data_IF_347448043821
#
_entry.id   IF_347448043821
#
_cell.length_a   1.000
_cell.length_b   1.000
_cell.length_c   1.000
_cell.angle_alpha   90.00
_cell.angle_beta   90.00
_cell.angle_gamma   90.00
#
_symmetry.space_group_name_H-M   'P 1'
#
loop_
_entity.id
_entity.type
_entity.pdbx_description
1 polymer ?
#
# COMPACT_ATOMS: atom_id res chain seq x y z
N UNK A 1 10.80 7.14 -16.07
CA UNK A 1 11.22 5.59 -15.76
C UNK A 1 10.25 4.74 -16.50
N UNK A 2 11.15 3.92 -17.06
CA UNK A 2 10.64 2.98 -17.94
C UNK A 2 10.29 1.09 -17.26
N UNK A 3 9.07 0.87 -17.43
CA UNK A 3 8.69 -0.10 -17.05
C UNK A 3 9.72 -1.64 -17.41
N UNK A 4 10.12 -2.20 -16.29
CA UNK A 4 11.19 -3.27 -16.82
C UNK A 4 10.35 -4.60 -16.94
N UNK A 5 9.56 -4.76 -18.29
CA UNK A 5 9.49 -5.47 -19.36
C UNK A 5 9.60 -7.50 -18.78
N UNK A 6 11.02 -7.63 -19.10
CA UNK A 6 10.81 -8.76 -18.89
C UNK A 6 11.26 -9.12 -17.17
N UNK A 7 11.12 -8.68 -16.20
CA UNK A 7 11.31 -8.71 -14.56
C UNK A 7 9.47 -8.69 -14.35
N UNK A 8 8.59 -8.61 -15.44
CA UNK A 8 7.31 -8.16 -15.35
C UNK A 8 6.69 -9.79 -16.26
N UNK A 9 7.28 -10.24 -17.01
CA UNK A 9 7.09 -11.31 -17.53
C UNK A 9 7.68 -12.62 -16.96
N UNK A 10 8.66 -12.68 -16.39
CA UNK A 10 9.31 -13.28 -15.11
C UNK A 10 8.54 -13.74 -14.12
N UNK A 11 7.71 -12.53 -13.00
CA UNK A 11 6.74 -12.85 -12.36
C UNK A 11 5.68 -13.40 -12.58
N UNK A 12 5.23 -12.77 -13.81
CA UNK A 12 4.02 -13.33 -14.10
C UNK A 12 3.87 -14.55 -14.53
N UNK A 13 5.15 -15.39 -15.10
CA UNK A 13 5.18 -16.83 -15.39
C UNK A 13 5.97 -17.55 -13.82
N UNK A 14 6.53 -16.91 -12.97
CA UNK A 14 6.16 -17.38 -11.66
C UNK A 14 5.04 -17.49 -11.12
N UNK A 15 4.11 -16.89 -11.24
CA UNK A 15 3.35 -16.52 -10.58
C UNK A 15 2.35 -17.81 -10.97
N UNK A 16 2.17 -17.92 -12.27
CA UNK A 16 0.81 -18.79 -12.43
C UNK A 16 1.72 -20.18 -12.25
N UNK A 17 2.94 -20.52 -11.71
CA UNK A 17 3.73 -21.91 -11.52
C UNK A 17 3.77 -22.10 -10.05
N UNK A 18 3.28 -21.06 -8.98
CA UNK A 18 3.62 -20.91 -7.74
C UNK A 18 2.63 -20.05 -6.62
N UNK A 19 1.58 -19.90 -7.77
CA UNK A 19 0.14 -19.08 -6.55
C UNK A 19 0.13 -19.72 -5.47
N UNK A 20 -0.05 -21.35 -4.90
CA UNK A 20 -0.47 -21.37 -4.00
C UNK A 20 0.65 -21.46 -2.53
N UNK A 21 1.91 -21.88 -3.08
CA UNK A 21 3.38 -21.22 -2.10
C UNK A 21 3.37 -20.05 -1.90
N UNK A 22 2.89 -19.02 -2.55
CA UNK A 22 3.22 -17.43 -2.62
C UNK A 22 2.16 -17.13 -1.71
N UNK A 23 0.54 -17.70 -1.91
CA UNK A 23 -0.72 -17.41 -0.91
C UNK A 23 -0.26 -18.08 0.59
N UNK A 24 0.12 -19.16 0.45
CA UNK A 24 0.59 -19.92 1.85
C UNK A 24 1.71 -19.01 2.57
N UNK A 25 2.79 -18.47 1.93
CA UNK A 25 4.00 -17.49 2.60
C UNK A 25 3.22 -16.33 3.11
N UNK A 26 1.92 -15.52 2.13
CA UNK A 26 1.53 -14.27 2.49
C UNK A 26 0.96 -14.48 3.68
N UNK A 27 0.13 -15.81 3.68
CA UNK A 27 -0.62 -16.14 5.05
C UNK A 27 0.19 -16.13 6.17
N UNK A 28 0.92 -17.06 6.05
CA UNK A 28 1.87 -17.13 7.39
C UNK A 28 2.56 -16.44 7.85
N UNK A 29 3.15 -15.51 6.71
CA UNK A 29 4.19 -13.72 7.36
C UNK A 29 3.13 -13.12 8.66
N UNK A 30 1.63 -13.17 7.94
CA UNK A 30 0.85 -12.53 9.01
C UNK A 30 0.09 -13.10 10.16
N UNK A 31 0.33 -14.62 10.41
CA UNK A 31 0.30 -15.28 11.36
C UNK A 31 1.35 -15.27 12.14
N UNK A 32 2.68 -15.41 11.25
CA UNK A 32 3.76 -14.85 12.51
C UNK A 32 4.16 -13.65 13.18
N UNK A 33 3.49 -12.89 12.86
CA UNK A 33 3.83 -11.76 13.32
C UNK A 33 3.14 -11.93 14.48
N UNK A 34 2.07 -12.16 14.47
CA UNK A 34 1.05 -12.09 15.95
C UNK A 34 0.26 -11.27 15.60
N UNK A 35 -0.51 -11.17 17.16
CA UNK A 35 -1.38 -9.75 17.64
C UNK A 35 -0.69 -8.67 17.79
N UNK A 36 0.49 -8.51 18.06
CA UNK A 36 1.45 -7.45 18.33
C UNK A 36 1.09 -6.17 17.35
N UNK A 37 0.35 -4.58 18.30
CA UNK A 37 0.41 -3.91 17.78
C UNK A 37 -0.78 -3.49 16.97
N UNK A 38 -1.99 -4.51 16.84
CA UNK A 38 -3.16 -4.75 16.07
C UNK A 38 -4.06 -4.25 16.95
N UNK A 39 -4.50 -3.80 18.20
CA UNK A 39 -5.18 -3.39 19.10
C UNK A 39 -5.29 -2.03 18.97
N UNK A 40 -3.70 -1.50 19.47
CA UNK A 40 -3.20 -0.43 19.35
C UNK A 40 -3.48 0.14 17.91
N UNK A 41 -3.57 0.06 16.56
CA UNK A 41 -3.62 0.19 15.10
C UNK A 41 -4.83 0.57 15.11
N UNK A 42 -5.89 -0.57 15.71
CA UNK A 42 -7.16 -0.51 15.27
C UNK A 42 -8.34 0.84 16.60
N UNK A 43 -7.10 1.19 17.66
CA UNK A 43 -7.47 2.38 18.42
C UNK A 43 -7.16 3.33 17.56
N UNK A 44 -6.15 3.78 16.78
CA UNK A 44 -5.61 4.95 16.16
C UNK A 44 -6.49 5.00 15.49
N UNK A 45 -7.02 3.64 14.52
CA UNK A 45 -7.92 4.19 13.05
C UNK A 45 -9.13 4.62 13.74
N UNK A 46 -9.75 4.59 15.00
CA UNK A 46 -10.83 4.61 14.94
C UNK A 46 -11.14 6.54 16.23
N UNK A 47 -9.19 6.42 16.26
CA UNK A 47 -9.84 8.30 16.07
C UNK A 47 -9.57 9.34 15.20
N UNK A 48 -9.95 8.91 13.64
CA UNK A 48 -10.13 9.67 13.01
C UNK A 48 -11.62 9.52 12.94
N UNK A 49 -12.01 10.82 12.33
CA UNK A 49 -13.52 11.39 12.02
C UNK A 49 -14.12 10.30 11.28
N UNK A 50 -15.27 10.07 11.67
CA UNK A 50 -16.36 8.32 11.02
C UNK A 50 -16.61 9.62 9.66
N UNK A 51 -16.35 8.62 8.41
CA UNK A 51 -16.89 9.08 7.28
C UNK A 51 -17.77 8.10 6.25
N UNK A 52 -18.86 9.06 5.34
CA UNK A 52 -19.39 8.20 4.42
C UNK A 52 -18.94 8.09 3.01
N UNK A 53 -18.83 7.48 2.52
CA UNK A 53 -18.14 7.42 0.82
C UNK A 53 -19.55 7.00 -0.04
N UNK A 54 -19.27 7.64 -1.24
CA UNK A 54 -20.17 6.79 -2.49
C UNK A 54 -19.60 5.53 -3.15
N UNK A 55 -18.20 5.18 -2.50
CA UNK A 55 -17.75 3.75 -2.95
C UNK A 55 -17.37 3.50 -4.62
N UNK A 56 -17.54 4.78 -4.98
CA UNK A 56 -17.40 4.56 -6.70
C UNK A 56 -16.23 3.99 -7.03
N UNK A 57 -15.14 4.07 -6.34
CA UNK A 57 -13.86 3.44 -6.29
C UNK A 57 -12.75 4.34 -7.27
N UNK A 58 -13.19 5.94 -7.26
CA UNK A 58 -12.19 6.80 -8.02
C UNK A 58 -11.30 7.10 -7.61
N UNK A 59 -10.77 7.14 -5.92
CA UNK A 59 -9.72 7.23 -5.26
C UNK A 59 -9.30 6.07 -4.98
N UNK A 60 -9.35 4.61 -5.58
CA UNK A 60 -8.61 3.61 -5.11
C UNK A 60 -7.27 3.49 -6.54
N UNK A 61 -6.43 3.04 -5.55
CA UNK A 61 -4.79 3.37 -6.02
C UNK A 61 -4.00 2.43 -5.24
N UNK A 62 -2.88 2.14 -6.00
CA UNK A 62 -2.04 1.75 -4.91
C UNK A 62 -1.17 2.62 -3.94
N UNK A 63 -1.94 2.11 -3.32
CA UNK A 63 -1.33 3.46 -1.78
C UNK A 63 -0.40 2.90 -0.84
N UNK A 64 0.62 3.55 -0.32
CA UNK A 64 1.64 3.42 0.74
C UNK A 64 0.92 3.67 1.71
N UNK A 65 1.28 1.75 2.73
CA UNK A 65 0.61 1.64 4.12
C UNK A 65 2.23 1.06 5.03
N UNK A 66 1.43 1.21 6.10
CA UNK A 66 3.00 0.71 7.20
C UNK A 66 2.38 -0.68 7.18
N UNK A 67 3.00 -1.79 7.28
CA UNK A 67 3.98 -2.88 7.47
C UNK A 67 2.53 -3.22 8.53
N UNK A 68 2.63 -2.93 9.64
CA UNK A 68 1.21 -3.60 10.59
C UNK A 68 0.25 -3.28 9.85
N UNK A 69 -0.27 -2.46 9.17
CA UNK A 69 -1.40 -2.12 8.14
C UNK A 69 -1.33 -3.70 7.67
N UNK A 70 -0.35 -3.65 6.78
CA UNK A 70 -0.53 -4.89 5.83
C UNK A 70 -1.24 -6.07 6.48
N UNK A 71 -0.28 -6.40 7.86
CA UNK A 71 -0.79 -7.74 8.85
C UNK A 71 -2.16 -7.41 9.21
N UNK A 72 -3.17 -6.52 9.28
CA UNK A 72 -4.37 -6.25 10.34
C UNK A 72 -5.11 -6.49 8.41
N UNK A 73 -4.53 -6.05 7.42
CA UNK A 73 -5.67 -6.27 5.95
C UNK A 73 -5.32 -7.87 5.68
N UNK A 74 -4.14 -8.15 6.25
CA UNK A 74 -4.19 -9.77 5.90
C UNK A 74 -4.92 -10.45 6.57
N UNK A 75 -4.57 -10.08 8.15
CA UNK A 75 -5.76 -10.68 9.01
C UNK A 75 -6.86 -10.72 8.61
N UNK A 76 -7.42 -9.45 8.17
CA UNK A 76 -8.54 -8.79 7.95
C UNK A 76 -9.52 -10.52 6.70
N UNK A 77 -8.75 -10.38 5.71
CA UNK A 77 -9.21 -11.19 4.48
C UNK A 77 -8.83 -12.55 4.91
N UNK A 78 -8.21 -13.11 5.58
CA UNK A 78 -7.89 -14.20 6.15
C UNK A 78 -9.14 -15.08 6.82
N UNK A 79 -9.89 -14.20 7.30
CA UNK A 79 -10.76 -14.37 9.03
C UNK A 79 -12.43 -14.08 7.92
N UNK A 80 -12.50 -13.20 7.22
CA UNK A 80 -13.11 -12.88 6.12
C UNK A 80 -14.09 -13.58 4.85
N UNK A 81 -13.03 -13.88 4.34
CA UNK A 81 -13.05 -14.14 2.54
C UNK A 81 -12.73 -15.50 2.61
N UNK A 82 -13.52 -16.39 1.67
CA UNK A 82 -13.35 -17.84 1.25
C UNK A 82 -12.03 -17.84 0.75
N UNK A 83 -11.56 -19.02 0.53
CA UNK A 83 -10.24 -19.48 0.35
C UNK A 83 -10.15 -19.28 -1.38
N UNK A 84 -11.40 -19.09 -2.40
CA UNK A 84 -10.84 -18.84 -3.99
C UNK A 84 -10.82 -17.20 -4.10
N UNK A 85 -11.60 -16.75 -3.01
CA UNK A 85 -11.01 -14.61 -3.03
C UNK A 85 -9.77 -14.03 -2.74
N UNK A 86 -9.24 -15.47 -1.53
CA UNK A 86 -7.42 -15.22 -1.10
C UNK A 86 -6.66 -15.34 -2.21
N UNK A 87 -7.33 -16.88 -2.90
CA UNK A 87 -6.54 -16.91 -4.33
C UNK A 87 -6.48 -15.98 -5.48
N UNK A 88 -7.72 -15.30 -5.64
CA UNK A 88 -7.73 -13.80 -6.47
C UNK A 88 -6.94 -12.72 -6.15
N UNK A 89 -7.06 -12.65 -4.76
CA UNK A 89 -6.07 -11.66 -4.28
C UNK A 89 -4.97 -11.21 -4.68
N UNK A 90 -4.36 -12.62 -4.46
CA UNK A 90 -2.87 -13.60 -4.85
C UNK A 90 -2.70 -12.88 -5.92
N UNK A 91 -3.55 -13.49 -7.10
CA UNK A 91 -3.50 -13.21 -8.52
C UNK A 91 -3.49 -11.81 -8.91
N UNK A 92 -4.16 -11.40 -7.86
CA UNK A 92 -4.20 -9.49 -8.43
C UNK A 92 -2.98 -9.00 -8.09
N UNK A 93 -2.61 -9.18 -6.93
CA UNK A 93 -1.41 -8.24 -6.58
C UNK A 93 -0.21 -8.77 -7.78
N UNK A 94 0.10 -9.77 -8.32
CA UNK A 94 0.96 -10.60 -9.28
C UNK A 94 0.67 -9.95 -10.91
N UNK A 95 -0.46 -9.41 -10.91
CA UNK A 95 -1.22 -9.15 -12.35
C UNK A 95 -1.50 -7.21 -12.62
N UNK A 96 -0.63 -7.05 -12.23
CA UNK A 96 -0.02 -5.40 -12.64
C UNK A 96 -0.89 -4.77 -13.79
N UNK A 97 -0.46 -5.51 -14.70
CA UNK A 97 -1.13 -5.31 -16.36
C UNK A 97 -2.76 -5.30 -16.13
N UNK A 98 -3.37 -6.04 -15.32
CA UNK A 98 -5.04 -5.52 -15.23
C UNK A 98 -5.17 -4.66 -14.61
N UNK A 99 -4.61 -4.08 -13.64
CA UNK A 99 -4.71 -2.57 -12.82
C UNK A 99 -4.29 -1.82 -13.38
N UNK A 100 -3.78 -1.55 -14.05
CA UNK A 100 -3.21 -0.29 -15.19
C UNK A 100 -4.68 0.80 -15.46
N UNK A 101 -4.62 1.69 -14.94
CA UNK A 101 -5.48 3.08 -15.14
C UNK A 101 -5.30 4.39 -15.88
N UNK A 102 -5.78 5.24 -16.24
CA UNK A 102 -5.46 6.50 -16.83
C UNK A 102 -6.39 7.33 -15.80
N UNK A 103 -6.61 8.45 -15.24
CA UNK A 103 -6.85 9.32 -14.40
C UNK A 103 -6.82 10.71 -14.78
N UNK A 104 -7.25 11.47 -15.10
CA UNK A 104 -7.06 12.84 -15.33
C UNK A 104 -5.48 12.78 -16.05
N UNK A 105 -5.02 12.40 -16.83
CA UNK A 105 -3.80 12.80 -17.58
C UNK A 105 -2.34 11.71 -16.62
N UNK A 106 -2.45 10.90 -15.58
CA UNK A 106 -2.01 10.68 -14.37
C UNK A 106 -1.93 8.83 -14.85
N UNK A 107 -0.79 7.79 -14.89
CA UNK A 107 -1.06 6.96 -14.78
C UNK A 107 -1.15 6.31 -13.03
N UNK A 108 -2.24 5.28 -12.98
CA UNK A 108 -2.62 4.81 -11.76
C UNK A 108 -2.66 2.92 -12.04
N UNK A 109 -1.81 2.73 -10.27
CA UNK A 109 -2.50 1.91 -10.60
C UNK A 109 -3.05 0.72 -9.47
N UNK A 110 -4.67 0.10 -10.12
CA UNK A 110 -5.63 0.24 -9.24
C UNK A 110 -5.16 -0.50 -7.89
N UNK A 111 -5.71 -0.01 -6.87
CA UNK A 111 -5.76 -1.51 -5.38
C UNK A 111 -6.34 -2.72 -5.88
N UNK A 112 -5.20 -3.39 -5.45
CA UNK A 112 -5.55 -4.80 -5.38
C UNK A 112 -6.97 -5.36 -4.61
N UNK A 113 -7.26 -4.32 -3.73
CA UNK A 113 -8.90 -4.34 -3.08
C UNK A 113 -9.74 -4.27 -3.68
N UNK A 114 -9.59 -3.24 -4.81
CA UNK A 114 -10.64 -2.79 -5.47
C UNK A 114 -11.59 -4.00 -6.33
N UNK A 115 -12.58 -4.05 -6.41
CA UNK A 115 -13.27 -5.10 -7.22
C UNK A 115 -13.38 -4.25 -8.40
N UNK A 116 -13.37 -5.22 -9.67
CA UNK A 116 -13.59 -4.58 -11.38
C UNK A 116 -14.63 -4.40 -11.73
N UNK A 117 -15.14 -4.82 -11.11
CA UNK A 117 -17.11 -5.16 -11.38
C UNK A 117 -17.94 -4.05 -10.54
N UNK A 118 -17.61 -4.33 -9.35
CA UNK A 118 -18.86 -3.39 -8.82
C UNK A 118 -18.11 -2.00 -8.01
N UNK A 119 -16.59 -1.88 -8.26
CA UNK A 119 -15.78 -0.59 -8.21
C UNK A 119 -15.67 -0.59 -6.87
N UNK A 120 -16.27 -1.34 -5.79
CA UNK A 120 -15.97 -1.39 -4.08
C UNK A 120 -14.66 -1.58 -3.80
N UNK A 121 -14.62 -1.23 -2.92
CA UNK A 121 -13.31 -1.47 -2.11
C UNK A 121 -13.86 -3.00 -1.09
N UNK A 122 -13.04 -4.03 -1.40
CA UNK A 122 -13.28 -5.20 -0.64
C UNK A 122 -12.86 -5.16 0.95
N UNK A 123 -12.09 -4.08 1.27
CA UNK A 123 -11.58 -4.20 2.39
C UNK A 123 -11.82 -2.77 3.27
N UNK A 124 -13.18 -2.27 2.77
CA UNK A 124 -13.51 -0.46 3.29
C UNK A 124 -13.48 -0.74 4.94
N UNK A 125 -13.93 -1.76 5.57
CA UNK A 125 -14.08 -1.70 6.77
C UNK A 125 -12.21 -1.47 7.54
N UNK A 126 -12.07 -2.05 7.19
CA UNK A 126 -10.52 -2.07 7.93
C UNK A 126 -9.47 -1.56 6.73
N UNK A 127 -9.68 -0.11 6.19
CA UNK A 127 -8.86 0.77 5.02
C UNK A 127 -7.80 1.34 6.08
N UNK A 128 -6.34 1.43 5.45
CA UNK A 128 -5.99 1.65 5.63
C UNK A 128 -5.63 3.44 5.90
N UNK A 129 -5.05 4.00 6.88
CA UNK A 129 -4.29 5.69 7.17
C UNK A 129 -4.59 6.26 5.80
N UNK A 130 -3.86 5.96 4.59
CA UNK A 130 -3.84 6.99 3.39
C UNK A 130 -5.29 6.69 2.81
N UNK A 131 -6.46 5.76 3.22
CA UNK A 131 -7.49 5.73 2.51
C UNK A 131 -8.37 6.38 3.49
N UNK A 132 -8.21 6.21 4.81
CA UNK A 132 -9.13 7.03 5.84
C UNK A 132 -9.13 8.73 5.68
N UNK A 133 -7.36 9.09 5.68
CA UNK A 133 -7.16 10.38 5.65
C UNK A 133 -7.61 11.30 4.75
N UNK A 134 -7.74 10.56 3.33
CA UNK A 134 -7.63 10.97 2.17
C UNK A 134 -9.71 11.71 1.91
N UNK A 135 -10.19 11.46 2.78
CA UNK A 135 -11.64 12.07 2.64
C UNK A 135 -11.74 13.20 3.97
N UNK A 136 -10.71 13.67 4.39
CA UNK A 136 -10.99 13.83 5.85
C UNK A 136 -11.10 15.87 5.36
N UNK A 137 -12.09 16.83 6.50
CA UNK A 137 -11.46 17.91 6.14
C UNK A 137 -10.67 18.56 6.92
N UNK A 138 -9.72 18.91 5.90
CA UNK A 138 -8.59 19.61 6.31
C UNK A 138 -8.71 21.05 6.88
N UNK A 139 -7.54 21.98 7.32
CA UNK A 139 -7.49 23.66 7.87
C UNK A 139 -8.28 24.13 7.22
N UNK A 140 -7.47 24.06 5.83
CA UNK A 140 -7.79 24.97 4.39
C UNK A 140 -9.30 25.01 4.06
N UNK A 141 -10.34 23.89 4.87
CA UNK A 141 -11.20 23.53 4.31
C UNK A 141 -11.70 23.53 3.04
N UNK A 142 -10.89 22.32 2.90
CA UNK A 142 -10.77 21.52 1.28
C UNK A 142 -11.11 19.89 1.91
N UNK A 143 -11.27 18.83 0.97
CA UNK A 143 -11.09 17.59 1.16
C UNK A 143 -10.60 16.71 -0.22
N UNK A 144 -9.84 16.05 -0.36
CA UNK A 144 -9.31 15.53 -1.60
C UNK A 144 -10.01 14.98 -2.27
N UNK A 145 -11.65 13.98 -1.97
CA UNK A 145 -12.59 13.35 -2.33
C UNK A 145 -14.02 14.43 -1.69
N UNK A 146 -14.52 15.25 -2.72
CA UNK A 146 -15.72 15.65 -2.58
C UNK A 146 -16.92 14.91 -2.23
N UNK A 147 -16.58 13.57 -2.51
CA UNK A 147 -17.82 12.49 -2.13
C UNK A 147 -17.56 12.33 -0.66
N UNK A 148 -16.48 12.36 -0.07
CA UNK A 148 -16.97 11.82 1.15
C UNK A 148 -17.37 12.85 2.35
N UNK A 149 -17.84 12.26 3.34
CA UNK A 149 -18.60 13.18 4.26
C UNK A 149 -18.57 12.98 5.07
N UNK A 150 -18.03 13.56 6.53
CA UNK A 150 -18.16 13.40 7.56
C UNK A 150 -20.43 12.75 8.28
N UNK A 151 -19.63 12.14 9.23
CA UNK A 151 -21.28 11.18 10.00
C UNK A 151 -21.60 12.45 11.02
N UNK A 152 -20.26 13.19 11.86
CA UNK A 152 -21.11 13.72 12.86
C UNK A 152 -20.98 15.30 12.25
N UNK A 153 -21.94 15.89 12.91
CA UNK A 153 -22.20 17.51 12.94
C UNK A 153 -21.80 18.11 13.94
N UNK A 154 -21.21 19.51 14.39
CA UNK A 154 -20.48 19.89 12.87
C UNK A 154 -18.46 19.06 12.51
N UNK A 155 -18.90 19.01 11.04
CA UNK A 155 -17.45 18.16 10.62
C UNK A 155 -16.42 18.67 11.31
N UNK A 156 -15.54 17.83 11.62
CA UNK A 156 -14.42 17.95 12.30
C UNK A 156 -13.10 18.25 11.44
N UNK A 157 -12.59 19.08 11.99
CA UNK A 157 -11.32 19.77 10.57
C UNK A 157 -9.92 18.73 11.59
N UNK A 158 -9.59 18.53 10.68
CA UNK A 158 -8.32 17.77 11.13
C UNK A 158 -6.98 17.87 10.65
N UNK A 159 -5.98 18.57 11.71
CA UNK A 159 -5.00 19.35 11.41
C UNK A 159 -3.84 18.53 10.87
N UNK A 160 -2.56 18.80 10.58
CA UNK A 160 -1.77 17.86 9.85
C UNK A 160 -0.86 17.66 10.77
N UNK A 161 -0.14 18.23 11.96
CA UNK A 161 -0.45 17.74 12.76
C UNK A 161 -0.14 16.58 13.88
N UNK A 162 -2.09 16.74 13.65
CA UNK A 162 -2.63 15.79 14.48
C UNK A 162 -1.99 14.27 13.81
N UNK A 163 -2.25 14.54 12.23
CA UNK A 163 -2.26 13.46 11.40
C UNK A 163 -0.91 13.00 11.30
N UNK A 164 0.23 13.58 11.69
CA UNK A 164 1.61 12.54 11.47
C UNK A 164 1.90 12.09 13.10
N UNK A 165 1.06 12.64 14.53
CA UNK A 165 1.07 12.40 15.68
C UNK A 165 0.24 10.75 15.32
N UNK A 166 -0.78 10.68 15.29
CA UNK A 166 -1.57 9.35 15.00
C UNK A 166 -0.31 8.10 13.73
N UNK A 167 0.03 9.11 12.96
CA UNK A 167 0.78 8.25 12.05
C UNK A 167 2.71 7.55 12.34
N UNK A 168 3.35 8.49 13.35
CA UNK A 168 4.22 8.30 14.07
C UNK A 168 4.11 7.25 15.37
N UNK A 169 3.04 6.97 16.00
CA UNK A 169 2.56 5.86 16.85
C UNK A 169 2.34 4.42 15.82
N UNK A 170 1.66 4.74 14.89
CA UNK A 170 2.24 3.27 13.86
C UNK A 170 3.20 2.86 13.58
N UNK A 171 4.25 3.82 13.27
CA UNK A 171 5.73 3.75 12.57
C UNK A 171 6.42 3.08 13.66
N UNK A 172 6.10 3.49 14.88
CA UNK A 172 7.19 2.97 16.11
C UNK A 172 6.72 1.83 15.86
N UNK A 173 5.89 0.89 15.79
CA UNK A 173 5.15 -0.33 15.63
C UNK A 173 5.10 -1.31 14.30
N UNK A 174 5.78 -0.48 13.56
CA UNK A 174 5.86 -1.07 12.01
C UNK A 174 6.77 -1.35 11.54
N UNK A 175 7.68 -2.10 10.43
CA UNK A 175 8.69 -2.60 9.57
C UNK A 175 8.73 -1.65 9.02
N UNK A 176 10.25 -1.62 9.06
CA UNK A 176 10.88 -0.11 7.89
C UNK A 176 11.91 -1.04 6.76
N UNK A 177 12.41 -0.62 5.97
CA UNK A 177 13.25 -0.67 5.27
C UNK A 177 14.48 0.50 4.63
N UNK A 178 15.72 0.06 4.78
CA UNK A 178 16.41 1.07 4.32
C UNK A 178 16.68 0.43 2.75
N UNK A 179 16.63 1.01 1.28
CA UNK A 179 16.43 0.61 -0.05
C UNK A 179 18.58 1.01 -0.09
N UNK A 180 18.95 1.87 0.74
CA UNK A 180 20.58 2.33 0.17
C UNK A 180 21.43 2.59 1.32
N UNK A 181 22.55 2.01 1.33
CA UNK A 181 23.24 1.82 2.52
C UNK A 181 23.49 3.11 3.43
N UNK A 182 23.53 4.35 2.54
CA UNK A 182 23.36 5.15 3.62
C UNK A 182 22.29 6.23 3.17
N UNK A 183 20.45 5.95 3.22
CA UNK A 183 19.76 6.73 3.22
C UNK A 183 18.79 6.35 4.22
N UNK A 184 17.92 6.89 4.91
CA UNK A 184 16.89 6.58 5.64
C UNK A 184 15.66 5.74 5.58
N UNK A 185 15.04 5.25 6.53
CA UNK A 185 14.28 4.34 6.42
C UNK A 185 13.19 4.56 6.05
N UNK A 186 12.51 3.97 4.96
CA UNK A 186 11.47 4.23 4.63
C UNK A 186 10.20 3.34 5.24
N UNK A 187 8.97 4.20 6.13
CA UNK A 187 8.22 2.77 6.87
C UNK A 187 7.20 2.69 6.20
N UNK A 188 6.62 3.18 4.61
CA UNK A 188 5.53 3.38 4.29
C UNK A 188 5.85 2.87 2.75
N UNK A 189 5.14 1.65 2.24
CA UNK A 189 5.18 1.05 1.06
C UNK A 189 3.86 0.84 0.42
N UNK A 190 3.49 0.47 -1.17
CA UNK A 190 2.27 -0.06 -1.73
C UNK A 190 2.24 -1.50 -0.66
N UNK A 191 1.00 -1.50 -0.66
CA UNK A 191 0.54 -3.04 0.00
C UNK A 191 1.61 -4.15 -1.22
N UNK A 192 1.59 -4.07 -2.06
CA UNK A 192 2.14 -4.82 -2.77
C UNK A 192 3.66 -5.18 -2.93
N UNK A 193 4.53 -4.14 -2.32
CA UNK A 193 5.80 -4.44 -1.43
C UNK A 193 5.63 -5.41 -0.33
N UNK A 194 5.11 -5.04 0.57
CA UNK A 194 4.69 -5.88 2.35
C UNK A 194 4.88 -7.29 1.49
N UNK A 195 3.81 -7.71 0.68
CA UNK A 195 3.06 -8.77 0.20
C UNK A 195 4.07 -9.19 -0.20
N UNK A 196 5.29 -8.48 -1.69
CA UNK A 196 6.51 -9.18 -2.23
C UNK A 196 7.48 -9.48 -1.39
N UNK A 197 7.89 -9.00 -0.39
CA UNK A 197 8.56 -8.91 1.00
C UNK A 197 8.55 -10.63 1.77
N UNK A 198 7.27 -10.71 1.72
CA UNK A 198 7.06 -12.19 2.46
C UNK A 198 6.94 -13.09 1.15
N UNK A 199 6.94 -12.78 0.37
CA UNK A 199 6.82 -14.42 -1.17
C UNK A 199 7.96 -14.55 -1.21
N UNK A 200 9.21 -13.21 -1.25
CA UNK A 200 10.20 -13.45 -2.30
C UNK A 200 11.21 -13.06 -0.92
N UNK A 201 12.37 -11.75 -1.29
CA UNK A 201 13.40 -11.48 -0.42
C UNK A 201 13.10 -10.06 0.01
N UNK A 202 13.07 -9.28 0.54
CA UNK A 202 13.50 -7.79 0.79
C UNK A 202 13.91 -6.92 -0.88
N UNK A 203 15.22 -7.92 -0.52
CA UNK A 203 15.69 -7.14 -1.77
C UNK A 203 14.78 -7.21 -3.50
N UNK A 204 14.46 -8.04 -3.74
CA UNK A 204 13.11 -8.98 -4.42
C UNK A 204 12.05 -8.05 -4.55
N UNK A 205 11.36 -8.02 -3.04
CA UNK A 205 10.31 -6.91 -3.55
C UNK A 205 10.82 -5.70 -3.77
N UNK A 206 11.85 -5.14 -3.37
CA UNK A 206 12.59 -3.58 -3.63
C UNK A 206 12.81 -3.36 -5.12
N UNK A 207 13.50 -4.43 -5.69
CA UNK A 207 13.15 -4.08 -7.09
C UNK A 207 12.52 -4.87 -8.23
N UNK A 208 11.07 -5.25 -7.21
CA UNK A 208 10.02 -4.92 -8.10
C UNK A 208 9.47 -3.83 -7.74
N UNK A 209 9.38 -2.97 -6.75
CA UNK A 209 8.78 -1.95 -6.55
C UNK A 209 9.01 -0.54 -7.52
N UNK A 210 11.09 -0.98 -7.13
CA UNK A 210 11.50 0.12 -8.57
C UNK A 210 11.14 0.36 -9.43
N UNK A 211 11.24 -1.37 -10.75
CA UNK A 211 11.07 -1.48 -11.72
C UNK A 211 10.08 -1.54 -11.99
N UNK A 212 8.88 -1.99 -11.42
CA UNK A 212 7.62 -2.15 -12.33
C UNK A 212 6.41 -1.03 -11.36
N UNK A 213 6.11 -0.72 -10.03
CA UNK A 213 5.48 -0.55 -9.72
C UNK A 213 5.32 1.24 -9.55
N UNK A 214 6.46 1.64 -9.37
CA UNK A 214 6.73 3.07 -9.33
C UNK A 214 7.12 3.33 -11.16
N UNK A 215 6.87 2.58 -12.21
CA UNK A 215 6.98 3.40 -13.26
C UNK A 215 5.94 3.33 -13.74
N UNK A 216 5.17 1.88 -12.99
CA UNK A 216 3.63 1.90 -13.67
C UNK A 216 2.43 2.93 -12.94
N UNK A 217 2.97 4.06 -12.13
CA UNK A 217 1.95 4.64 -11.08
C UNK A 217 3.07 6.23 -11.02
N UNK A 218 1.93 7.34 -11.50
CA UNK A 218 2.66 8.71 -11.47
C UNK A 218 2.82 9.18 -9.88
N UNK A 219 1.57 8.74 -9.14
CA UNK A 219 2.09 9.01 -7.40
C UNK A 219 2.89 8.03 -6.64
N UNK A 220 3.06 7.21 -7.18
CA UNK A 220 4.46 6.33 -6.41
C UNK A 220 5.34 6.56 -7.22
N UNK A 221 6.00 6.75 -8.87
CA UNK A 221 6.81 8.18 -9.19
C UNK A 221 7.85 9.25 -8.46
N UNK A 222 6.30 10.09 -7.98
CA UNK A 222 6.74 11.24 -7.47
C UNK A 222 6.62 11.17 -5.78
N UNK A 223 6.86 9.92 -5.56
CA UNK A 223 6.81 9.48 -3.97
C UNK A 223 7.77 9.12 -4.14
N UNK A 224 8.35 8.33 -4.99
CA UNK A 224 9.70 7.84 -5.24
C UNK A 224 10.89 8.97 -5.29
N UNK A 225 10.58 9.65 -6.03
CA UNK A 225 11.84 10.63 -6.46
C UNK A 225 11.74 11.45 -5.28
N UNK A 226 10.82 11.80 -4.11
CA UNK A 226 11.17 12.57 -3.05
C UNK A 226 12.34 11.78 -2.30
N UNK A 227 12.18 10.55 -2.65
CA UNK A 227 13.70 9.95 -1.96
C UNK A 227 14.65 9.64 -2.45
N UNK A 228 14.87 9.96 -3.66
CA UNK A 228 16.13 10.03 -4.23
C UNK A 228 16.99 10.97 -4.11
N UNK A 229 16.73 12.32 -4.14
CA UNK A 229 17.13 13.18 -3.76
C UNK A 229 18.29 13.40 -2.43
N UNK A 230 18.38 11.92 -2.29
CA UNK A 230 19.45 11.69 -1.23
C UNK A 230 20.86 11.21 -2.35
N UNK A 231 22.15 11.55 -2.51
CA UNK A 231 23.10 11.46 -3.72
C UNK A 231 23.48 10.21 -3.25
N UNK A 232 23.47 9.38 -4.85
CA UNK A 232 23.77 8.13 -4.84
C UNK A 232 25.02 7.42 -4.85
N UNK A 233 25.18 6.43 -4.14
CA UNK A 233 26.17 5.75 -3.53
C UNK A 233 27.72 6.00 -4.96
N UNK A 234 28.69 6.65 -4.31
CA UNK A 234 29.44 5.86 -5.50
C UNK A 234 29.96 4.62 -5.24
N UNK A 235 30.20 4.32 -6.58
CA UNK A 235 30.43 3.01 -6.82
C UNK A 235 31.74 2.36 -6.12
N UNK A 236 31.74 1.89 -5.47
CA UNK A 236 33.01 1.19 -5.15
C UNK A 236 33.46 0.23 -6.19
N UNK A 237 34.81 0.80 -6.47
CA UNK A 237 35.85 0.37 -7.59
C UNK A 237 35.52 1.53 -9.13
N UNK A 238 36.98 2.26 -8.60
CA UNK A 238 37.95 2.36 -9.45
C UNK A 238 39.07 3.22 -8.66
N UNK A 239 39.69 2.43 -8.20
CA UNK A 239 41.21 3.21 -7.69
C UNK A 239 42.13 1.80 -7.80
N UNK A 240 42.99 2.64 -9.26
CA UNK A 240 44.26 1.74 -9.61
C UNK A 240 45.05 2.84 -8.22
#
# INVERSE_FOLDING_TARGET
MQINTDLLQKISSAAARNLDSYLQKALTASAEHGAFGMQMLDQLHEQLPRTRCNDCGKCCNSISIFSLEYHRLIREVMTTWPPERLRRLVHSALRFDLRQAEVADEKRLRCIFRDDESKVCLVHPVRPFACRIFGLLKEDGTRECQHVKDLRQPETVVTQDYLISLQAKVLENSESYQPFPDGDEIHFFPFEFWFFRHIFTPERAMQIYREILVPMSSPLTRLWQKHIHLPPPQKAGDST
#
